data_IF_505470261688
#
_entry.id   IF_505470261688
#
_cell.length_a   1.000
_cell.length_b   1.000
_cell.length_c   1.000
_cell.angle_alpha   90.00
_cell.angle_beta   90.00
_cell.angle_gamma   90.00
#
_symmetry.space_group_name_H-M   'P 1'
#
loop_
_entity.id
_entity.type
_entity.pdbx_description
1 polymer ?
#
# COMPACT_ATOMS: atom_id res chain seq x y z
N UNK A 1 -3.76 11.39 15.21
CA UNK A 1 -4.02 10.19 14.26
C UNK A 1 -3.96 10.12 12.92
N UNK A 2 -2.74 9.43 12.22
CA UNK A 2 -2.21 10.04 10.82
C UNK A 2 -2.67 9.67 9.71
N UNK A 3 -2.23 10.37 8.72
CA UNK A 3 -2.17 9.59 7.15
C UNK A 3 -1.94 7.93 7.29
N UNK A 4 -1.16 8.29 7.86
CA UNK A 4 -0.57 6.22 8.19
C UNK A 4 -1.15 5.18 7.93
N UNK A 5 -2.78 5.60 8.78
CA UNK A 5 -3.92 4.34 9.23
C UNK A 5 -4.91 4.38 8.12
N UNK A 6 -4.90 5.73 7.09
CA UNK A 6 -5.48 5.33 6.06
C UNK A 6 -4.87 4.51 4.77
N UNK A 7 -3.98 5.14 4.78
CA UNK A 7 -2.53 4.49 3.94
C UNK A 7 -2.24 3.27 3.97
N UNK A 8 -2.64 2.13 5.38
CA UNK A 8 -2.53 0.97 5.87
C UNK A 8 -3.76 0.11 5.16
N UNK A 9 -5.11 0.94 5.32
CA UNK A 9 -6.40 0.06 4.91
C UNK A 9 -6.49 -0.02 3.45
N UNK A 10 -6.02 1.14 2.98
CA UNK A 10 -5.52 1.26 1.34
C UNK A 10 -4.52 -0.13 0.71
N UNK A 11 -3.63 -0.25 1.63
CA UNK A 11 -2.31 -0.69 1.11
C UNK A 11 -2.76 -2.78 1.45
N UNK A 12 -3.76 -2.72 2.21
CA UNK A 12 -4.23 -4.36 3.12
C UNK A 12 -5.55 -4.57 1.76
N UNK A 13 -6.10 -3.81 1.31
CA UNK A 13 -6.82 -3.81 0.23
C UNK A 13 -6.06 -3.49 -1.27
N UNK A 14 -5.21 -3.34 -1.72
CA UNK A 14 -4.80 -2.68 -2.78
C UNK A 14 -5.06 -3.88 -3.93
N UNK A 15 -5.66 -4.90 -3.88
CA UNK A 15 -6.07 -5.93 -4.91
C UNK A 15 -7.82 -5.23 -5.51
N UNK A 16 -8.12 -3.86 -4.77
CA UNK A 16 -9.71 -3.79 -4.99
C UNK A 16 -9.61 -2.73 -6.51
N UNK A 17 -10.78 -3.41 -7.05
CA UNK A 17 -10.88 -2.77 -8.53
C UNK A 17 -11.45 -1.56 -8.33
N UNK A 18 -12.91 -1.42 -7.23
CA UNK A 18 -13.37 -0.30 -7.02
C UNK A 18 -12.32 0.83 -6.21
N UNK A 19 -12.56 2.38 -6.29
CA UNK A 19 -12.08 3.08 -5.68
C UNK A 19 -12.49 2.91 -4.05
N UNK A 20 -11.57 3.79 -2.92
CA UNK A 20 -11.95 3.92 -2.35
C UNK A 20 -12.55 5.21 -2.09
N UNK A 21 -13.75 5.18 -1.25
CA UNK A 21 -14.46 6.50 -0.66
C UNK A 21 -13.92 6.68 0.63
N UNK A 22 -13.77 8.09 0.83
CA UNK A 22 -13.45 8.79 2.29
C UNK A 22 -13.54 8.51 3.41
N UNK A 23 -15.92 8.46 3.24
CA UNK A 23 -16.43 7.81 4.16
C UNK A 23 -15.91 6.58 4.76
N UNK A 24 -16.05 5.25 3.61
CA UNK A 24 -15.11 4.23 4.16
C UNK A 24 -13.70 4.40 4.57
N UNK A 25 -13.04 4.99 4.16
CA UNK A 25 -11.61 5.01 4.98
C UNK A 25 -11.88 5.28 6.28
N UNK A 26 -12.29 7.14 6.47
CA UNK A 26 -12.63 7.42 7.75
C UNK A 26 -13.35 6.60 8.93
N UNK A 27 -14.48 5.78 8.28
CA UNK A 27 -14.44 4.74 9.39
C UNK A 27 -13.86 3.83 9.89
N UNK A 28 -13.15 3.24 8.83
CA UNK A 28 -12.24 2.32 8.93
C UNK A 28 -10.84 2.56 10.12
N UNK A 29 -10.66 3.70 9.68
CA UNK A 29 -9.72 4.12 10.08
C UNK A 29 -9.88 4.84 11.35
N UNK A 30 -10.85 4.84 11.73
CA UNK A 30 -12.03 5.48 12.86
C UNK A 30 -11.76 6.97 13.08
N UNK A 31 -11.67 7.95 12.08
CA UNK A 31 -11.34 9.40 12.27
C UNK A 31 -12.69 9.71 11.85
N UNK A 32 -12.09 11.61 11.88
CA UNK A 32 -13.45 12.26 11.41
C UNK A 32 -13.46 11.90 10.44
N UNK A 33 -14.29 12.95 9.15
CA UNK A 33 -14.48 12.51 7.61
C UNK A 33 -13.35 13.60 7.25
N UNK A 34 -13.77 14.84 7.96
CA UNK A 34 -12.95 16.02 7.66
C UNK A 34 -11.45 15.82 7.74
N UNK A 35 -10.84 15.00 8.39
CA UNK A 35 -9.43 14.45 8.51
C UNK A 35 -8.63 13.50 7.46
N UNK A 36 -10.02 12.37 7.49
CA UNK A 36 -9.92 11.76 6.49
C UNK A 36 -9.51 12.25 5.01
N UNK A 37 -10.35 13.17 4.30
CA UNK A 37 -10.46 14.17 3.42
C UNK A 37 -8.52 14.94 3.15
N UNK A 38 -8.35 15.49 4.24
CA UNK A 38 -7.60 16.61 4.64
C UNK A 38 -5.82 15.55 4.43
N UNK A 39 -5.67 14.44 4.91
CA UNK A 39 -5.11 12.86 4.89
C UNK A 39 -5.13 12.59 3.11
N UNK A 40 -5.88 12.45 2.93
CA UNK A 40 -5.98 11.83 0.82
C UNK A 40 -5.98 13.09 0.67
N UNK A 41 -6.24 14.45 0.60
CA UNK A 41 -4.95 15.68 -0.48
C UNK A 41 -3.80 15.31 0.37
N UNK A 42 -3.63 15.25 1.40
CA UNK A 42 -2.14 15.24 1.32
C UNK A 42 -1.44 13.94 0.98
N UNK A 43 -1.84 12.76 0.90
CA UNK A 43 -1.28 11.42 0.05
C UNK A 43 -1.32 11.86 -1.33
N UNK A 44 -2.17 12.49 -2.21
CA UNK A 44 -2.48 12.86 -3.06
C UNK A 44 -1.51 13.69 -4.09
N UNK A 45 -1.18 15.12 -3.23
CA UNK A 45 -0.26 15.84 -3.16
C UNK A 45 1.04 14.99 -3.38
N UNK A 46 1.46 13.81 -2.13
CA UNK A 46 2.37 13.16 -2.68
C UNK A 46 2.52 12.13 -3.87
N UNK A 47 1.80 12.09 -4.33
CA UNK A 47 1.53 10.71 -5.28
C UNK A 47 1.51 9.98 -5.18
N UNK A 48 1.01 9.51 -3.63
CA UNK A 48 0.93 7.87 -3.15
C UNK A 48 -0.51 7.54 -2.90
N UNK A 49 -1.24 8.57 -3.17
CA UNK A 49 -2.83 8.52 -3.86
C UNK A 49 -2.72 9.21 -5.08
N UNK A 50 -4.15 8.15 -5.88
CA UNK A 50 -4.82 8.83 -6.82
C UNK A 50 -6.03 9.22 -6.93
N UNK A 51 -6.97 10.61 -6.81
CA UNK A 51 -8.14 10.59 -7.23
C UNK A 51 -8.54 10.49 -8.46
N UNK A 52 -9.48 9.37 -8.46
CA UNK A 52 -10.22 8.68 -9.50
C UNK A 52 -11.75 8.93 -9.37
N UNK A 53 -12.42 8.95 -10.95
CA UNK A 53 -13.77 9.05 -10.58
C UNK A 53 -14.71 8.21 -9.83
N UNK A 54 -15.55 8.66 -8.70
CA UNK A 54 -16.27 7.78 -7.92
C UNK A 54 -14.94 7.53 -6.31
N UNK A 55 -14.07 8.35 -6.06
CA UNK A 55 -12.94 7.89 -4.80
C UNK A 55 -11.63 8.11 -5.06
N UNK A 56 -10.45 7.23 -4.62
CA UNK A 56 -9.01 7.26 -4.14
C UNK A 56 -8.65 5.92 -4.12
N UNK A 57 -7.13 5.93 -4.85
CA UNK A 57 -7.08 4.52 -5.73
C UNK A 57 -5.39 4.73 -5.34
N UNK A 58 -4.88 3.62 -5.19
CA UNK A 58 -3.15 3.50 -4.64
C UNK A 58 -2.77 4.32 -6.03
N UNK A 59 -1.54 4.87 -6.07
CA UNK A 59 -0.53 5.50 -7.19
C UNK A 59 -0.30 4.49 -8.14
N UNK A 60 0.14 4.07 -9.25
CA UNK A 60 0.70 3.72 -9.73
C UNK A 60 2.26 3.63 -9.21
N UNK A 61 3.29 4.52 -9.24
CA UNK A 61 4.43 4.55 -8.22
C UNK A 61 4.00 3.52 -7.14
N UNK A 62 3.08 4.07 -6.30
CA UNK A 62 2.94 2.55 -5.29
C UNK A 62 3.13 1.14 -5.24
N UNK A 63 2.33 1.04 -6.50
CA UNK A 63 1.78 -0.18 -6.74
C UNK A 63 2.79 -1.00 -7.94
N UNK A 64 3.71 -0.54 -8.29
CA UNK A 64 4.60 -1.12 -9.32
C UNK A 64 5.91 -1.34 -8.44
N UNK A 65 6.34 -0.07 -7.09
CA UNK A 65 7.10 -0.38 -5.72
C UNK A 65 7.17 -1.41 -5.48
N UNK A 66 6.11 -1.39 -5.02
CA UNK A 66 5.76 -2.97 -4.70
C UNK A 66 6.00 -4.33 -5.49
N UNK A 67 5.31 -4.49 -6.36
CA UNK A 67 5.44 -5.40 -6.89
C UNK A 67 6.88 -5.62 -7.29
N UNK A 68 8.12 -4.52 -7.29
CA UNK A 68 9.39 -4.85 -7.49
C UNK A 68 10.24 -5.46 -6.43
N UNK A 69 9.51 -4.56 -5.22
CA UNK A 69 9.78 -5.10 -3.40
C UNK A 69 9.70 -6.49 -3.41
N UNK A 70 8.44 -7.14 -3.76
CA UNK A 70 8.13 -8.78 -3.68
C UNK A 70 9.16 -9.43 -4.73
N UNK A 71 8.99 -9.09 -5.59
CA UNK A 71 9.87 -9.80 -6.53
C UNK A 71 11.58 -9.58 -6.20
N UNK A 72 12.26 -8.45 -5.70
CA UNK A 72 13.09 -8.45 -5.26
C UNK A 72 13.78 -9.08 -3.85
N UNK A 73 12.50 -9.34 -2.72
CA UNK A 73 12.30 -10.23 -1.56
C UNK A 73 12.43 -11.26 -2.27
N UNK A 74 11.87 -12.30 -2.89
CA UNK A 74 11.54 -13.22 -3.58
C UNK A 74 12.96 -13.92 -3.74
N UNK A 75 13.73 -12.96 -4.75
CA UNK A 75 14.95 -13.80 -4.94
C UNK A 75 15.90 -13.82 -4.03
N UNK A 76 15.93 -12.68 -2.57
CA UNK A 76 16.72 -13.31 -1.58
C UNK A 76 16.32 -14.33 -0.64
N UNK A 77 15.21 -14.59 -0.70
CA UNK A 77 14.69 -15.92 0.03
C UNK A 77 15.61 -16.93 0.02
N UNK A 78 14.86 -16.68 -2.35
CA UNK A 78 15.78 -18.15 -2.88
C UNK A 78 17.09 -18.36 -2.74
N UNK A 79 18.08 -17.02 -2.68
CA UNK A 79 19.44 -17.31 -2.37
C UNK A 79 19.63 -17.94 -1.09
N UNK A 80 18.78 -17.22 -0.13
CA UNK A 80 19.41 -17.79 1.25
C UNK A 80 19.02 -19.48 1.20
N UNK A 81 17.83 -19.87 0.67
CA UNK A 81 17.78 -21.08 0.94
C UNK A 81 18.30 -22.12 -0.13
N UNK A 82 19.02 -21.74 -1.13
CA UNK A 82 20.09 -22.40 -1.55
C UNK A 82 21.54 -22.08 -0.96
N UNK A 83 21.86 -21.28 -0.16
CA UNK A 83 23.22 -21.32 0.76
C UNK A 83 22.93 -22.58 2.04
N UNK A 84 21.57 -22.24 2.56
CA UNK A 84 21.14 -23.78 3.42
C UNK A 84 21.53 -24.61 3.13
N UNK A 85 21.51 -25.33 1.86
CA UNK A 85 21.21 -26.39 1.13
C UNK A 85 22.65 -26.46 0.94
N UNK A 86 23.53 -25.72 0.09
CA UNK A 86 24.85 -25.95 -0.62
C UNK A 86 25.93 -25.33 0.60
N UNK A 87 25.50 -24.96 1.95
CA UNK A 87 26.60 -25.19 2.56
C UNK A 87 26.10 -26.06 3.95
N UNK A 88 24.94 -26.58 4.03
CA UNK A 88 25.14 -27.94 4.75
C UNK A 88 25.27 -29.22 4.04
N UNK A 89 26.31 -28.89 3.24
CA UNK A 89 26.59 -30.09 2.37
C UNK A 89 28.05 -30.39 2.31
N UNK A 90 28.84 -29.35 3.49
CA UNK A 90 30.62 -29.07 3.41
C UNK A 90 30.42 -29.44 5.10
#
# INVERSE_FOLDING_TARGET
>A
MTALSLLYHMLTGADRVSPWKAEELAQKAGVPLSTAYRNLRYLTRKKIVTRVNGGYMLSRLVLETGARYQSAFARLEITKEQEKIYGAAK
#
